data_IF_649842319715
#
_entry.id   IF_649842319715
#
_cell.length_a   1.000
_cell.length_b   1.000
_cell.length_c   1.000
_cell.angle_alpha   90.00
_cell.angle_beta   90.00
_cell.angle_gamma   90.00
#
_symmetry.space_group_name_H-M   'P 1'
#
loop_
_entity.id
_entity.type
_entity.pdbx_description
1 polymer ?
#
# COMPACT_ATOMS: atom_id res chain seq x y z
N UNK A 1 35.56 32.77 64.49
CA UNK A 1 34.50 33.94 64.01
C UNK A 1 34.68 34.99 63.20
N UNK A 2 34.29 35.14 62.26
CA UNK A 2 32.73 35.15 61.72
C UNK A 2 32.90 34.64 60.05
N UNK A 3 31.84 33.83 60.27
CA UNK A 3 31.00 33.59 58.85
C UNK A 3 31.34 34.38 57.89
N UNK A 4 31.30 34.33 56.42
CA UNK A 4 30.72 34.75 55.18
C UNK A 4 30.42 33.93 54.42
N UNK A 5 29.36 33.16 54.31
CA UNK A 5 28.70 31.89 53.43
C UNK A 5 28.34 32.91 52.07
N UNK A 6 28.86 32.37 51.33
CA UNK A 6 28.07 33.44 49.55
C UNK A 6 27.63 32.33 48.94
N UNK A 7 26.31 32.48 48.81
CA UNK A 7 25.28 31.76 48.44
C UNK A 7 25.00 32.61 47.00
N UNK A 8 25.80 31.77 45.71
CA UNK A 8 25.51 31.93 44.33
C UNK A 8 26.38 30.77 43.92
N UNK A 9 25.93 29.72 42.70
CA UNK A 9 25.38 30.31 41.59
C UNK A 9 24.77 28.49 41.41
N UNK A 10 23.21 29.21 40.88
CA UNK A 10 22.17 27.93 40.34
C UNK A 10 22.81 27.43 38.80
N UNK A 11 22.59 26.40 38.25
CA UNK A 11 22.11 25.88 37.41
C UNK A 11 23.20 26.02 35.73
N UNK A 12 23.32 24.80 35.56
CA UNK A 12 23.68 23.99 33.70
C UNK A 12 23.93 22.76 34.29
N UNK A 13 23.05 21.63 34.59
CA UNK A 13 23.27 19.88 34.30
C UNK A 13 22.01 19.78 33.71
N UNK A 14 21.79 20.51 32.41
CA UNK A 14 20.99 19.89 31.48
C UNK A 14 21.80 19.75 29.96
N UNK A 15 22.34 18.37 29.41
CA UNK A 15 22.42 18.50 28.51
C UNK A 15 23.29 16.97 28.36
N UNK A 16 22.39 15.88 28.26
CA UNK A 16 22.74 14.68 27.92
C UNK A 16 21.04 14.43 27.46
N UNK A 17 20.44 14.69 26.42
CA UNK A 17 19.17 14.09 25.80
C UNK A 17 19.52 12.91 25.55
N UNK A 18 19.33 11.65 26.19
CA UNK A 18 18.97 10.64 25.64
C UNK A 18 17.91 10.78 24.74
N UNK A 19 18.80 10.94 23.43
CA UNK A 19 17.91 10.43 22.36
C UNK A 19 17.91 8.77 22.10
N UNK A 20 17.23 8.86 22.67
CA UNK A 20 16.19 7.15 22.60
C UNK A 20 15.43 7.14 21.35
N UNK A 21 16.77 6.69 20.17
CA UNK A 21 16.08 6.67 18.87
C UNK A 21 15.13 5.78 19.05
N UNK A 22 13.67 5.87 19.11
CA UNK A 22 12.24 5.00 18.67
C UNK A 22 12.79 4.18 17.54
N UNK A 23 13.51 3.65 17.18
CA UNK A 23 13.34 2.61 16.50
C UNK A 23 11.86 2.31 16.12
N UNK A 24 11.10 3.27 15.53
CA UNK A 24 9.39 3.05 14.95
C UNK A 24 9.78 1.78 14.69
N UNK A 25 9.06 0.40 14.64
CA UNK A 25 8.66 -0.67 14.08
C UNK A 25 8.01 -0.65 12.94
N UNK A 26 8.78 -0.30 12.02
CA UNK A 26 8.14 -0.28 11.08
C UNK A 26 7.46 -1.65 10.54
N UNK A 27 6.31 -1.84 11.01
CA UNK A 27 5.26 -2.59 10.94
C UNK A 27 5.16 -2.70 9.28
N UNK A 28 5.30 -4.00 8.36
CA UNK A 28 5.76 -4.38 7.47
C UNK A 28 4.87 -5.56 6.80
N UNK A 29 3.53 -5.38 7.21
CA UNK A 29 2.50 -6.41 7.06
C UNK A 29 2.65 -6.93 5.30
N UNK A 30 2.58 -8.55 5.02
CA UNK A 30 2.39 -9.03 3.89
C UNK A 30 1.03 -7.91 3.14
N UNK A 31 1.18 -7.15 1.92
CA UNK A 31 0.27 -6.72 1.13
C UNK A 31 -0.25 -7.65 -0.24
N UNK A 32 -1.38 -7.86 -0.68
CA UNK A 32 -1.74 -7.66 -1.56
C UNK A 32 -2.49 -6.71 -2.75
N UNK A 33 -1.67 -6.30 -4.58
CA UNK A 33 -1.98 -5.70 -5.42
C UNK A 33 -2.48 -6.34 -6.07
N UNK A 34 -3.75 -5.50 -6.80
CA UNK A 34 -4.37 -6.44 -8.07
C UNK A 34 -5.46 -5.00 -8.85
N UNK A 35 -3.99 -4.24 -9.91
CA UNK A 35 -4.85 -3.42 -10.21
C UNK A 35 -6.22 -3.97 -10.61
N UNK A 36 -7.35 -2.98 -10.86
CA UNK A 36 -8.43 -3.98 -11.88
C UNK A 36 -8.67 -4.94 -11.51
N UNK A 37 -8.78 -5.85 -9.92
CA UNK A 37 -9.45 -6.56 -9.98
C UNK A 37 -10.78 -6.47 -10.06
N UNK A 38 -11.83 -7.42 -10.56
CA UNK A 38 -12.87 -6.96 -10.80
C UNK A 38 -14.04 -8.94 -10.14
N UNK A 39 -15.14 -8.58 -9.43
CA UNK A 39 -15.38 -9.91 -9.49
C UNK A 39 -16.25 -10.63 -10.73
N UNK A 40 -15.52 -12.03 -10.51
CA UNK A 40 -15.96 -12.81 -11.70
C UNK A 40 -14.87 -12.75 -12.84
N UNK A 41 -13.83 -12.27 -12.78
CA UNK A 41 -12.46 -11.45 -13.41
C UNK A 41 -11.46 -12.30 -13.29
N UNK A 42 -10.45 -12.54 -13.94
CA UNK A 42 -8.93 -13.39 -13.55
C UNK A 42 -8.67 -11.56 -13.48
N UNK A 43 -7.49 -11.36 -12.56
CA UNK A 43 -6.54 -10.70 -12.11
C UNK A 43 -5.04 -11.14 -11.60
N UNK A 44 -4.14 -10.43 -12.07
CA UNK A 44 -3.15 -10.67 -11.36
C UNK A 44 -2.96 -10.19 -10.05
N UNK A 45 -2.88 -10.96 -9.25
CA UNK A 45 -2.21 -10.23 -7.81
C UNK A 45 -1.22 -10.74 -7.35
N UNK A 46 -0.14 -9.48 -6.76
CA UNK A 46 1.09 -9.81 -6.82
C UNK A 46 1.01 -9.12 -5.10
N UNK A 47 1.53 -10.14 -4.10
CA UNK A 47 2.19 -10.17 -3.00
C UNK A 47 3.59 -9.97 -2.49
N UNK A 48 3.14 -8.57 -1.72
CA UNK A 48 4.75 -8.41 -1.59
C UNK A 48 4.99 -8.45 0.24
N UNK A 49 5.91 -9.30 0.06
CA UNK A 49 6.10 -9.87 1.53
C UNK A 49 7.80 -9.33 1.90
N UNK A 50 7.61 -8.67 3.00
CA UNK A 50 9.14 -8.01 3.73
C UNK A 50 8.89 -9.49 5.12
N UNK A 51 10.70 -9.16 5.04
CA UNK A 51 11.39 -10.15 5.76
C UNK A 51 11.66 -9.43 7.06
N UNK A 52 10.87 -9.53 8.17
CA UNK A 52 10.46 -9.45 9.63
C UNK A 52 11.78 -9.61 10.77
N UNK A 53 12.18 -10.50 10.57
CA UNK A 53 13.67 -11.15 10.86
C UNK A 53 14.78 -10.12 10.68
N UNK A 54 15.46 -10.14 11.86
CA UNK A 54 16.98 -9.17 11.57
C UNK A 54 17.98 -10.47 11.40
N UNK A 55 17.54 -11.52 11.58
CA UNK A 55 19.22 -12.49 11.34
C UNK A 55 18.63 -13.50 9.86
N UNK A 56 17.37 -14.08 10.16
CA UNK A 56 16.67 -14.72 9.04
C UNK A 56 16.03 -14.67 7.66
N UNK A 57 16.38 -15.18 6.43
CA UNK A 57 15.79 -14.86 5.63
C UNK A 57 14.62 -15.73 5.33
N UNK A 58 13.61 -15.13 4.18
CA UNK A 58 12.52 -15.90 3.96
C UNK A 58 12.91 -16.88 2.53
N UNK A 59 12.24 -17.74 2.90
CA UNK A 59 12.71 -19.62 2.27
C UNK A 59 11.38 -20.24 1.24
N UNK A 60 10.56 -19.58 2.25
CA UNK A 60 9.27 -19.94 1.57
C UNK A 60 7.86 -19.27 1.99
N UNK A 61 6.99 -18.94 0.86
CA UNK A 61 5.77 -18.70 0.92
C UNK A 61 4.66 -18.99 0.89
N UNK A 62 3.60 -19.37 1.25
CA UNK A 62 2.46 -20.25 0.28
C UNK A 62 1.13 -19.67 1.25
N UNK A 63 0.94 -18.93 -0.09
CA UNK A 63 -0.48 -18.45 0.00
C UNK A 63 -1.83 -19.42 -0.50
N UNK A 64 -2.94 -19.17 0.41
CA UNK A 64 -3.96 -19.99 0.56
C UNK A 64 -5.02 -18.92 -0.24
N UNK A 65 -5.44 -19.80 -1.39
CA UNK A 65 -6.79 -19.17 -2.57
C UNK A 65 -8.06 -19.45 -2.35
N UNK A 66 -9.06 -19.12 -2.77
CA UNK A 66 -10.61 -19.91 -2.49
C UNK A 66 -10.85 -20.33 -3.51
N UNK A 67 -10.35 -22.04 -3.59
CA UNK A 67 -11.23 -22.77 -4.72
C UNK A 67 -10.75 -22.13 -5.82
N UNK A 68 -10.18 -21.69 -6.67
CA UNK A 68 -10.31 -21.08 -7.77
C UNK A 68 -9.64 -21.82 -9.12
N UNK A 69 -10.17 -21.49 -10.14
CA UNK A 69 -10.10 -22.81 -11.60
C UNK A 69 -8.64 -22.62 -11.52
N UNK A 70 -8.27 -21.07 -12.08
CA UNK A 70 -6.82 -20.78 -12.69
C UNK A 70 -5.81 -20.43 -11.50
N UNK A 71 -4.32 -20.80 -11.66
CA UNK A 71 -3.65 -20.18 -10.90
C UNK A 71 -2.11 -20.23 -11.90
N UNK A 72 -1.74 -19.50 -12.42
CA UNK A 72 -0.56 -18.77 -13.16
C UNK A 72 0.19 -18.23 -12.70
N UNK A 73 1.19 -19.01 -12.26
CA UNK A 73 2.88 -18.14 -11.45
C UNK A 73 3.48 -17.54 -12.22
N UNK A 74 4.00 -15.89 -12.59
CA UNK A 74 5.05 -15.31 -12.78
C UNK A 74 6.82 -16.08 -12.77
N UNK A 75 7.25 -16.59 -13.82
CA UNK A 75 8.84 -17.06 -13.18
C UNK A 75 9.48 -16.60 -12.44
N UNK A 76 10.15 -17.06 -11.20
CA UNK A 76 10.96 -15.87 -10.78
C UNK A 76 12.38 -16.72 -10.92
N UNK A 77 13.61 -15.85 -10.59
CA UNK A 77 14.58 -17.08 -11.13
C UNK A 77 14.94 -17.16 -9.40
N UNK A 78 15.59 -18.33 -9.55
CA UNK A 78 16.45 -18.92 -7.75
C UNK A 78 14.93 -19.45 -7.43
N UNK A 79 13.52 -19.56 -7.83
CA UNK A 79 12.51 -19.74 -7.08
C UNK A 79 11.66 -20.88 -8.05
N UNK A 80 10.86 -22.17 -6.92
CA UNK A 80 10.05 -22.96 -7.40
C UNK A 80 8.73 -22.33 -6.76
N UNK A 81 7.93 -22.41 -8.06
CA UNK A 81 6.46 -22.26 -7.46
C UNK A 81 5.93 -23.61 -7.87
N UNK A 82 4.94 -24.01 -6.91
CA UNK A 82 3.74 -25.20 -6.27
C UNK A 82 2.62 -24.68 -6.74
N UNK A 83 1.63 -25.10 -7.36
CA UNK A 83 -0.04 -25.37 -7.44
C UNK A 83 -0.26 -26.23 -6.92
N UNK A 84 -1.36 -26.25 -5.70
CA UNK A 84 -1.95 -27.43 -4.91
C UNK A 84 -3.40 -27.18 -5.85
N UNK A 85 -4.11 -28.32 -5.88
CA UNK A 85 -5.49 -28.47 -5.93
C UNK A 85 -6.04 -29.37 -5.28
N UNK A 86 -7.32 -29.06 -4.77
CA UNK A 86 -8.34 -30.08 -4.43
C UNK A 86 -8.49 -31.32 -5.34
N UNK A 87 -9.62 -32.36 -4.96
CA UNK A 87 -9.67 -33.25 -5.95
C UNK A 87 -10.58 -32.63 -7.02
N UNK A 88 -11.57 -32.05 -6.68
CA UNK A 88 -12.46 -31.16 -7.90
C UNK A 88 -11.76 -30.39 -9.24
N UNK A 89 -9.83 -30.55 -8.76
CA UNK A 89 -8.98 -29.54 -9.99
C UNK A 89 -9.00 -28.01 -9.48
N UNK A 90 -9.59 -27.41 -8.34
CA UNK A 90 -9.62 -26.45 -8.38
C UNK A 90 -8.52 -26.34 -7.16
N UNK A 91 -8.23 -24.87 -7.82
CA UNK A 91 -6.61 -24.19 -7.03
C UNK A 91 -6.91 -23.52 -5.08
N UNK A 92 -5.87 -24.41 -4.79
CA UNK A 92 -6.66 -24.37 -3.31
C UNK A 92 -4.96 -23.50 -2.54
N UNK A 93 -4.22 -23.86 -2.88
CA UNK A 93 -2.78 -22.83 -2.52
C UNK A 93 -1.86 -22.47 -3.71
N UNK A 94 -1.32 -21.46 -3.38
CA UNK A 94 0.43 -21.31 -4.79
C UNK A 94 1.34 -21.29 -3.39
N UNK A 95 2.52 -21.79 -3.40
CA UNK A 95 3.72 -21.93 -2.60
C UNK A 95 4.77 -21.47 -4.02
N UNK A 96 5.72 -20.69 -3.19
CA UNK A 96 6.88 -20.28 -4.32
C UNK A 96 8.24 -21.03 -3.09
N UNK A 97 9.11 -21.60 -3.29
CA UNK A 97 10.49 -21.98 -2.51
C UNK A 97 11.17 -21.11 -3.04
N UNK A 98 12.20 -20.83 -2.35
CA UNK A 98 13.84 -20.66 -2.70
C UNK A 98 14.23 -21.98 -2.95
N UNK A 99 15.25 -21.88 -4.14
CA UNK A 99 15.59 -23.15 -4.82
C UNK A 99 17.15 -23.48 -3.62
N UNK A 100 17.54 -24.66 -4.26
CA UNK A 100 18.80 -24.73 -3.36
C UNK A 100 19.97 -24.27 -3.67
N UNK A 101 20.57 -23.38 -2.70
CA UNK A 101 21.80 -22.19 -3.10
C UNK A 101 21.26 -21.01 -2.89
N UNK A 102 19.85 -20.82 -3.27
CA UNK A 102 18.96 -19.37 -3.01
C UNK A 102 19.03 -19.29 -1.79
N UNK A 103 19.87 -17.89 -0.92
CA UNK A 103 19.67 -17.52 0.55
C UNK A 103 18.26 -17.17 0.89
N UNK A 104 17.14 -16.99 -0.76
CA UNK A 104 16.25 -16.05 0.19
C UNK A 104 15.98 -14.86 0.40
N UNK A 105 15.14 -14.39 0.65
CA UNK A 105 14.75 -12.60 1.06
C UNK A 105 15.48 -12.54 2.28
N UNK A 106 16.24 -11.61 2.26
CA UNK A 106 17.60 -11.23 3.26
C UNK A 106 16.93 -10.28 3.94
N UNK A 107 17.04 -10.35 5.70
CA UNK A 107 17.10 -8.74 6.36
C UNK A 107 16.64 -7.81 6.13
N UNK A 108 15.47 -7.32 6.35
CA UNK A 108 15.36 -6.35 5.55
C UNK A 108 14.93 -5.51 4.31
N UNK A 109 14.83 -7.12 3.94
CA UNK A 109 13.81 -6.69 2.23
C UNK A 109 12.65 -7.31 2.14
N UNK A 110 12.12 -7.31 0.77
CA UNK A 110 11.03 -7.61 0.25
C UNK A 110 11.00 -8.55 -0.74
N UNK A 111 9.78 -9.36 -1.12
CA UNK A 111 10.26 -9.89 -2.34
C UNK A 111 8.60 -9.83 -3.11
N UNK A 112 8.31 -9.35 -4.03
CA UNK A 112 7.30 -9.43 -4.92
C UNK A 112 6.84 -10.89 -5.60
N UNK A 113 5.91 -11.63 -5.30
CA UNK A 113 5.58 -12.67 -5.94
C UNK A 113 3.78 -12.91 -6.66
N UNK A 114 4.04 -12.54 -7.75
CA UNK A 114 2.86 -12.43 -8.82
C UNK A 114 2.39 -13.78 -8.95
N UNK A 115 1.21 -13.99 -9.23
CA UNK A 115 0.27 -14.73 -9.60
C UNK A 115 -1.36 -14.37 -10.45
N UNK A 116 -1.54 -14.85 -11.78
CA UNK A 116 -2.93 -14.78 -12.28
C UNK A 116 -3.97 -15.83 -12.03
N UNK A 117 -4.71 -14.92 -10.97
CA UNK A 117 -5.81 -15.47 -10.37
C UNK A 117 -6.99 -15.77 -11.18
N UNK A 118 -8.03 -16.55 -11.12
CA UNK A 118 -9.27 -16.26 -11.26
C UNK A 118 -10.05 -17.83 -11.96
N UNK A 119 -11.49 -17.22 -12.34
CA UNK A 119 -12.31 -16.17 -12.22
C UNK A 119 -12.42 -15.89 -10.54
N UNK A 120 -12.18 -14.49 -10.37
CA UNK A 120 -11.96 -14.24 -8.57
C UNK A 120 -13.50 -14.27 -8.28
N UNK A 121 -14.00 -14.68 -6.63
CA UNK A 121 -15.41 -14.74 -6.74
C UNK A 121 -16.13 -13.45 -6.44
N UNK A 122 -17.29 -13.59 -6.67
CA UNK A 122 -18.54 -13.12 -6.23
C UNK A 122 -19.14 -12.54 -4.97
N UNK A 123 -17.68 -11.17 -4.88
CA UNK A 123 -17.65 -10.84 -3.52
C UNK A 123 -17.14 -9.65 -3.72
N UNK A 124 -17.56 -8.48 -2.35
CA UNK A 124 -16.67 -7.23 -2.03
C UNK A 124 -14.84 -7.30 -1.97
N UNK A 125 -14.58 -8.37 -1.09
CA UNK A 125 -13.13 -8.73 -1.17
C UNK A 125 -13.00 -10.41 -1.14
N UNK A 126 -11.67 -10.20 -0.93
CA UNK A 126 -11.09 -11.76 -1.36
C UNK A 126 -9.66 -11.86 -0.10
N UNK A 127 -9.77 -12.19 1.42
CA UNK A 127 -8.57 -12.69 1.65
C UNK A 127 -7.56 -13.96 1.24
N UNK A 128 -6.36 -13.77 1.71
CA UNK A 128 -5.23 -14.61 1.18
C UNK A 128 -4.65 -15.36 2.24
N UNK A 129 -4.87 -15.74 3.15
CA UNK A 129 -3.84 -16.30 3.92
C UNK A 129 -2.55 -17.32 3.61
N UNK A 130 -1.89 -16.15 4.57
CA UNK A 130 -0.70 -16.54 4.16
C UNK A 130 0.66 -16.88 5.08
N UNK A 131 1.21 -18.17 4.38
CA UNK A 131 2.46 -18.85 5.90
C UNK A 131 3.67 -18.25 4.92
N UNK A 132 4.31 -17.40 6.00
CA UNK A 132 6.03 -17.46 5.40
C UNK A 132 6.70 -18.20 6.47
N UNK A 133 7.80 -18.77 5.51
CA UNK A 133 9.13 -19.42 6.67
C UNK A 133 10.28 -19.30 6.27
N UNK A 134 10.99 -19.02 7.18
CA UNK A 134 11.85 -18.59 7.66
C UNK A 134 13.20 -19.53 7.48
N UNK A 135 14.60 -18.74 7.00
CA UNK A 135 15.62 -20.21 7.31
C UNK A 135 16.04 -20.57 8.62
N UNK A 136 15.82 -19.87 9.33
CA UNK A 136 16.00 -20.85 10.98
C UNK A 136 14.80 -21.63 11.05
N UNK A 137 13.42 -21.94 10.61
CA UNK A 137 12.91 -22.86 10.87
C UNK A 137 11.30 -22.16 11.41
N UNK A 138 11.65 -21.05 11.76
CA UNK A 138 10.26 -20.11 12.24
C UNK A 138 9.23 -20.20 10.84
N UNK A 139 8.11 -20.03 11.68
CA UNK A 139 6.87 -19.94 10.03
C UNK A 139 5.63 -18.75 11.06
N UNK A 140 5.39 -18.08 10.00
CA UNK A 140 4.69 -16.63 10.59
C UNK A 140 3.16 -16.77 9.83
N UNK A 141 2.30 -16.88 10.27
CA UNK A 141 0.96 -17.01 9.63
C UNK A 141 0.46 -15.86 9.52
N UNK A 142 0.14 -14.93 8.24
CA UNK A 142 -0.66 -14.03 8.26
C UNK A 142 -2.14 -14.20 7.61
N UNK A 143 -2.97 -14.65 9.08
CA UNK A 143 -4.28 -15.36 8.69
C UNK A 143 -5.21 -14.40 9.76
N UNK A 144 -4.66 -13.26 10.34
CA UNK A 144 -5.44 -12.69 11.54
C UNK A 144 -6.53 -11.32 10.76
N UNK A 145 -7.72 -10.83 11.11
CA UNK A 145 -8.33 -10.08 10.83
C UNK A 145 -7.40 -8.38 10.94
N UNK A 146 -8.10 -7.74 9.93
CA UNK A 146 -7.22 -6.75 9.44
C UNK A 146 -7.61 -5.53 10.91
N UNK A 147 -8.69 -5.52 11.82
CA UNK A 147 -8.94 -4.77 12.68
C UNK A 147 -7.74 -5.03 14.34
N UNK A 148 -6.96 -5.73 13.90
CA UNK A 148 -6.32 -6.14 14.93
C UNK A 148 -5.41 -5.29 15.57
N UNK A 149 -5.02 -3.64 15.29
CA UNK A 149 -4.10 -3.13 15.21
C UNK A 149 -2.87 -3.19 14.52
N UNK A 150 -1.46 -2.59 15.01
CA UNK A 150 -0.36 -3.12 14.30
C UNK A 150 0.21 -3.76 15.22
N UNK A 151 0.13 -5.14 15.75
CA UNK A 151 0.60 -5.71 16.11
C UNK A 151 0.33 -7.24 15.71
N UNK A 152 -0.54 -7.00 14.73
CA UNK A 152 -1.13 -8.49 14.22
C UNK A 152 -0.32 -8.61 12.90
N UNK A 153 -0.50 -9.96 12.59
CA UNK A 153 -0.30 -10.30 10.77
C UNK A 153 -1.73 -10.72 10.25
N UNK A 154 -1.93 -9.18 9.44
CA UNK A 154 -2.91 -9.83 9.27
C UNK A 154 -3.16 -10.50 7.92
N UNK A 155 -4.49 -11.08 7.17
CA UNK A 155 -4.01 -11.62 5.96
C UNK A 155 -4.48 -10.74 4.82
N UNK A 156 -3.51 -10.81 4.22
CA UNK A 156 -3.69 -9.76 2.82
C UNK A 156 -4.93 -10.12 2.12
N UNK A 157 -5.51 -9.03 1.98
CA UNK A 157 -7.04 -8.79 1.56
C UNK A 157 -6.99 -7.80 0.38
N UNK A 158 -7.71 -8.32 -0.87
CA UNK A 158 -7.86 -7.34 -2.05
C UNK A 158 -9.96 -7.24 -2.19
N UNK A 159 -10.16 -5.66 -1.91
CA UNK A 159 -11.26 -5.33 -2.58
C UNK A 159 -11.59 -5.75 -3.86
N UNK A 160 -12.57 -6.05 -4.22
CA UNK A 160 -12.81 -6.33 -5.82
C UNK A 160 -14.04 -4.78 -6.02
N UNK A 161 -13.76 -4.48 -7.24
CA UNK A 161 -14.83 -3.81 -8.06
C UNK A 161 -16.06 -5.12 -8.47
N UNK A 162 -17.09 -4.10 -8.32
CA UNK A 162 -18.40 -5.25 -9.08
C UNK A 162 -18.37 -5.49 -10.33
N UNK A 163 -18.66 -6.59 -10.79
CA UNK A 163 -18.69 -6.92 -12.48
C UNK A 163 -19.26 -5.34 -13.07
N UNK A 164 -17.94 -5.43 -14.22
CA UNK A 164 -18.91 -4.62 -14.92
C UNK A 164 -20.32 -5.37 -15.82
N UNK A 165 -21.40 -4.89 -15.31
CA UNK A 165 -22.90 -5.58 -16.79
C UNK A 165 -22.19 -5.15 -17.68
N UNK A 166 -21.27 -5.62 -18.50
CA UNK A 166 -21.32 -5.75 -20.12
C UNK A 166 -22.47 -6.54 -20.66
N UNK A 167 -23.53 -5.75 -20.98
CA UNK A 167 -24.35 -6.56 -22.24
C UNK A 167 -23.56 -6.95 -23.34
N UNK A 168 -24.05 -8.66 -23.50
CA UNK A 168 -23.96 -9.42 -24.54
C UNK A 168 -23.92 -8.58 -25.62
N UNK A 169 -23.55 -7.36 -26.39
CA UNK A 169 -23.54 -6.66 -27.19
C UNK A 169 -23.90 -7.99 -28.43
N UNK A 170 -25.19 -8.10 -28.89
CA UNK A 170 -25.71 -9.12 -29.95
C UNK A 170 -25.08 -8.00 -31.58
N UNK A 171 -24.30 -8.65 -32.25
CA UNK A 171 -23.92 -8.48 -33.45
C UNK A 171 -24.57 -7.66 -34.06
N UNK A 172 -25.13 -6.43 -34.28
CA UNK A 172 -25.88 -6.18 -35.20
C UNK A 172 -26.16 -6.71 -36.82
N UNK A 173 -27.23 -7.32 -37.24
CA UNK A 173 -27.92 -7.42 -38.46
C UNK A 173 -29.36 -6.39 -38.38
N UNK A 174 -28.86 -5.80 -39.37
CA UNK A 174 -29.38 -4.13 -39.83
C UNK A 174 -31.42 -4.73 -40.47
N UNK A 175 -32.33 -3.32 -40.34
CA UNK A 175 -32.46 -3.11 -41.92
C UNK A 175 -33.05 -1.54 -41.42
N UNK A 176 -33.21 -0.82 -42.72
CA UNK A 176 -33.59 0.40 -42.55
C UNK A 176 -34.99 0.66 -42.47
N UNK A 177 -35.45 2.03 -41.53
CA UNK A 177 -36.79 2.81 -41.90
C UNK A 177 -36.20 4.12 -41.99
N UNK A 178 -36.66 4.97 -43.21
CA UNK A 178 -36.87 6.27 -43.54
C UNK A 178 -38.09 6.94 -43.26
N UNK A 179 -37.76 8.16 -42.01
CA UNK A 179 -39.08 9.24 -41.49
C UNK A 179 -38.10 10.49 -41.28
N UNK A 180 -38.33 11.88 -42.40
CA UNK A 180 -38.20 12.88 -42.37
C UNK A 180 -38.59 14.07 -41.18
N UNK A 181 -38.32 14.35 -40.34
CA UNK A 181 -39.17 15.53 -40.06
C UNK A 181 -38.21 16.82 -39.30
N UNK A 182 -38.27 18.02 -40.03
CA UNK A 182 -37.52 19.81 -39.23
C UNK A 182 -37.74 20.02 -37.93
N UNK A 183 -36.46 20.55 -37.69
CA UNK A 183 -36.48 21.79 -37.27
C UNK A 183 -36.58 22.19 -35.48
N UNK A 184 -35.71 22.93 -34.89
CA UNK A 184 -35.69 24.24 -34.15
C UNK A 184 -35.80 24.01 -32.65
N UNK A 185 -34.58 24.16 -32.10
CA UNK A 185 -34.21 25.32 -31.08
C UNK A 185 -32.75 25.49 -30.52
N UNK A 186 -32.20 26.57 -30.88
CA UNK A 186 -31.00 26.90 -30.22
C UNK A 186 -30.84 27.02 -28.40
N UNK A 187 -29.38 26.77 -28.54
CA UNK A 187 -28.50 27.78 -27.84
C UNK A 187 -27.87 26.98 -26.62
N UNK A 188 -26.24 27.00 -27.21
CA UNK A 188 -25.34 27.46 -26.10
C UNK A 188 -25.37 27.18 -24.38
N UNK A 189 -24.53 26.51 -23.70
CA UNK A 189 -23.68 27.21 -22.76
C UNK A 189 -22.25 25.99 -22.32
N UNK A 190 -21.36 27.01 -22.73
CA UNK A 190 -20.13 26.15 -22.07
C UNK A 190 -20.05 26.40 -19.96
N UNK A 191 -19.47 25.45 -19.43
CA UNK A 191 -18.39 25.40 -18.56
C UNK A 191 -17.85 24.16 -18.06
N UNK A 192 -16.81 23.97 -18.23
CA UNK A 192 -15.41 24.43 -17.70
C UNK A 192 -14.94 23.83 -16.11
N UNK A 193 -14.17 22.86 -16.76
CA UNK A 193 -13.18 21.85 -15.61
C UNK A 193 -12.45 23.20 -14.67
N UNK A 194 -12.62 22.34 -13.69
CA UNK A 194 -11.30 23.15 -12.51
C UNK A 194 -12.71 22.76 -10.77
N UNK A 195 -12.97 21.39 -10.64
CA UNK A 195 -12.86 20.98 -8.69
C UNK A 195 -11.93 21.47 -7.78
N UNK A 196 -10.66 21.70 -8.55
CA UNK A 196 -9.53 21.35 -7.47
C UNK A 196 -8.52 22.20 -7.51
N UNK A 197 -9.40 23.39 -8.28
CA UNK A 197 -8.07 24.86 -8.34
C UNK A 197 -7.84 25.60 -7.00
N UNK A 198 -9.67 25.91 -6.34
CA UNK A 198 -9.70 26.84 -6.14
C UNK A 198 -8.93 26.76 -3.79
N UNK A 199 -9.18 25.58 -3.74
CA UNK A 199 -8.36 25.56 -2.49
C UNK A 199 -6.65 24.98 -2.43
N UNK A 200 -6.89 25.02 -3.31
CA UNK A 200 -4.66 24.49 -3.76
C UNK A 200 -4.30 26.35 -3.60
N UNK A 201 -5.21 27.32 -4.42
CA UNK A 201 -5.14 28.91 -4.83
C UNK A 201 -4.85 29.01 -3.29
N UNK A 202 -5.89 29.22 -2.47
CA UNK A 202 -6.40 29.78 -0.79
C UNK A 202 -5.35 29.62 -0.53
N UNK A 203 -4.96 27.96 -0.08
CA UNK A 203 -3.69 27.56 0.71
C UNK A 203 -2.39 28.04 0.14
N UNK A 204 -1.95 28.45 -0.81
CA UNK A 204 -0.86 29.30 -1.50
C UNK A 204 -0.83 30.55 -1.28
N UNK A 205 -1.66 31.03 -1.58
CA UNK A 205 -2.14 32.53 -0.95
C UNK A 205 -1.48 32.91 0.55
N UNK A 206 -2.51 32.21 1.61
CA UNK A 206 -2.34 32.51 2.65
C UNK A 206 -0.55 31.95 3.40
N UNK A 207 -0.05 30.86 3.02
CA UNK A 207 1.15 30.15 2.91
C UNK A 207 2.17 31.48 2.85
N UNK A 208 2.14 31.92 1.10
CA UNK A 208 3.20 33.19 0.74
C UNK A 208 2.60 34.57 1.77
N UNK A 209 1.74 34.95 2.16
CA UNK A 209 1.64 35.98 3.48
C UNK A 209 2.30 35.22 4.77
N UNK A 210 1.91 34.47 5.21
CA UNK A 210 2.47 34.29 6.25
C UNK A 210 4.17 33.77 6.09
N UNK A 211 4.70 33.63 5.02
CA UNK A 211 6.22 33.22 4.83
C UNK A 211 7.05 35.26 4.48
N UNK A 212 6.29 36.35 4.57
CA UNK A 212 6.43 37.45 4.14
C UNK A 212 6.82 37.90 5.39
N UNK A 213 5.67 38.32 6.17
CA UNK A 213 5.58 38.12 7.73
C UNK A 213 6.77 37.85 8.15
N UNK A 214 6.92 36.64 8.45
CA UNK A 214 8.25 35.75 9.05
C UNK A 214 9.65 36.65 8.50
N UNK A 215 10.05 36.47 7.09
CA UNK A 215 11.05 36.75 6.94
C UNK A 215 11.31 38.91 6.96
N UNK A 216 10.29 39.67 6.85
CA UNK A 216 10.07 40.52 7.72
C UNK A 216 11.06 40.58 9.16
N UNK A 217 10.45 39.79 9.93
CA UNK A 217 10.51 40.18 11.70
C UNK A 217 12.11 39.44 11.23
N UNK A 218 12.84 38.72 11.03
CA UNK A 218 13.93 37.64 10.67
C UNK A 218 15.00 38.81 10.58
N UNK A 219 14.82 39.97 9.57
CA UNK A 219 15.55 40.92 9.00
C UNK A 219 15.82 41.94 9.61
N UNK A 220 14.84 42.30 10.20
CA UNK A 220 14.89 43.39 11.60
C UNK A 220 15.65 42.90 12.88
N UNK A 221 15.50 41.72 13.41
CA UNK A 221 16.29 41.23 14.13
C UNK A 221 17.74 40.86 14.06
N UNK A 222 18.54 40.99 13.22
CA UNK A 222 19.49 40.83 12.15
C UNK A 222 20.51 42.68 12.55
N UNK A 223 19.29 43.03 12.07
CA UNK A 223 19.94 44.75 11.99
C UNK A 223 20.19 44.95 13.36
N UNK A 224 19.21 44.85 14.46
CA UNK A 224 19.21 45.49 15.73
C UNK A 224 19.96 44.93 16.12
N UNK A 225 20.89 43.55 16.27
CA UNK A 225 22.27 43.33 17.16
C UNK A 225 23.04 43.94 16.67
N UNK A 226 23.56 44.79 15.65
CA UNK A 226 24.72 45.01 15.22
C UNK A 226 24.98 46.61 15.53
N UNK A 227 23.60 47.00 16.38
CA UNK A 227 24.18 48.38 16.74
C UNK A 227 23.73 48.71 18.28
N UNK A 228 23.98 47.54 19.08
CA UNK A 228 24.36 47.82 20.72
C UNK A 228 25.50 46.73 20.80
#
# INVERSE_FOLDING_TARGET
>A
MRTFISRAVCTAALGGGLLAVTAGVADAHVTVDAPGAKQGSMAVATFRVPTESETAATTAITVTVPNLSIAMTEPIPGWTAKVDRNDSSQVTAVTWTADPGNPGVGPGQFQRFAVALGPLPQQDSVSFPTKQTYSDGKVVDWNQPADQGHAGNPAPTLTLAAASGDEHGTHGVGSENTGTGSENHSAAAESDDSGTDTTARWLGGLGLAAGLLGLGLGVGSVIRGRQS
#
